data_IF_071064444330
#
_entry.id   IF_071064444330
#
_cell.length_a   1.000
_cell.length_b   1.000
_cell.length_c   1.000
_cell.angle_alpha   90.00
_cell.angle_beta   90.00
_cell.angle_gamma   90.00
#
_symmetry.space_group_name_H-M   'P 1'
#
loop_
_entity.id
_entity.type
_entity.pdbx_description
1 polymer ?
#
# COMPACT_ATOMS: atom_id res chain seq x y z
N UNK A 1 10.37 -9.61 -16.54
CA UNK A 1 11.00 -8.47 -15.70
C UNK A 1 10.02 -8.25 -14.51
N UNK A 2 10.21 -7.79 -13.24
CA UNK A 2 9.37 -8.23 -12.10
C UNK A 2 9.76 -6.45 -11.51
N UNK A 3 8.72 -6.53 -11.05
CA UNK A 3 8.10 -5.02 -10.60
C UNK A 3 7.74 -5.30 -8.83
N UNK A 4 8.35 -4.50 -8.26
CA UNK A 4 7.72 -4.54 -6.76
C UNK A 4 6.99 -3.30 -6.58
N UNK A 5 5.82 -3.73 -6.00
CA UNK A 5 5.07 -2.49 -5.42
C UNK A 5 5.05 -2.69 -3.83
N UNK A 6 5.37 -1.32 -3.54
CA UNK A 6 5.22 -1.49 -1.96
C UNK A 6 3.90 -0.37 -1.32
N UNK A 7 2.93 -1.54 -0.90
CA UNK A 7 1.89 -0.26 -0.68
C UNK A 7 1.38 -0.77 1.13
N UNK A 8 2.53 -0.16 1.62
CA UNK A 8 1.94 -0.34 2.89
C UNK A 8 0.98 0.41 3.65
N UNK A 9 0.10 1.43 3.09
CA UNK A 9 -0.98 1.99 3.30
C UNK A 9 -2.28 0.98 3.04
N UNK A 10 -1.62 -0.54 1.75
CA UNK A 10 -3.05 -1.04 2.15
C UNK A 10 -3.87 -1.95 3.01
N UNK A 11 -5.41 -1.66 3.23
CA UNK A 11 -5.96 -1.76 4.47
C UNK A 11 -5.84 -0.91 5.78
N UNK A 12 -5.39 -0.07 5.74
CA UNK A 12 -5.15 1.18 7.02
C UNK A 12 -5.95 2.45 6.32
N UNK A 13 -5.56 3.01 4.56
CA UNK A 13 -6.27 3.93 4.09
C UNK A 13 -6.87 3.45 3.36
N UNK A 14 -8.18 3.72 3.64
CA UNK A 14 -9.39 3.20 2.47
C UNK A 14 -9.38 3.80 1.06
N UNK A 15 -9.02 5.03 1.14
CA UNK A 15 -8.57 5.84 -0.24
C UNK A 15 -7.49 6.74 -0.15
N UNK A 16 -6.97 6.80 -1.46
CA UNK A 16 -5.68 7.63 -1.76
C UNK A 16 -4.66 6.69 -2.55
N UNK A 17 -3.82 6.81 -1.92
CA UNK A 17 -2.47 5.47 -2.02
C UNK A 17 -3.06 4.25 -2.74
N UNK A 18 -3.70 3.22 -1.49
CA UNK A 18 -4.03 2.59 -2.25
C UNK A 18 -4.78 2.07 -3.25
N UNK A 19 -5.66 2.68 -3.32
CA UNK A 19 -6.57 2.94 -4.59
C UNK A 19 -5.71 2.81 -5.98
N UNK A 20 -4.74 4.12 -5.80
CA UNK A 20 -3.80 4.28 -7.02
C UNK A 20 -2.91 3.00 -7.36
N UNK A 21 -2.53 2.44 -6.46
CA UNK A 21 -1.55 0.93 -6.24
C UNK A 21 -2.39 0.36 -6.66
N UNK A 22 -3.37 -0.52 -6.03
CA UNK A 22 -4.47 -1.44 -6.69
C UNK A 22 -4.28 -1.48 -8.20
N UNK A 23 -5.22 -0.08 -8.72
CA UNK A 23 -5.30 0.20 -10.03
C UNK A 23 -4.03 -0.34 -10.82
N UNK A 24 -3.07 0.02 -10.20
CA UNK A 24 -1.45 0.37 -11.01
C UNK A 24 -1.06 -1.30 -11.22
N UNK A 25 -0.95 -2.16 -9.96
CA UNK A 25 -1.33 -3.32 -9.61
C UNK A 25 -1.92 -4.26 -11.23
N UNK A 26 -3.14 -3.82 -11.02
CA UNK A 26 -3.85 -4.56 -12.26
C UNK A 26 -3.81 -4.17 -13.48
N UNK A 27 -3.32 -3.23 -14.09
CA UNK A 27 -2.72 -2.69 -14.83
C UNK A 27 -1.62 -3.16 -15.53
N UNK A 28 -0.53 -3.31 -14.44
CA UNK A 28 0.53 -4.31 -14.56
C UNK A 28 0.40 -5.33 -15.05
N UNK A 29 -0.49 -6.19 -14.31
CA UNK A 29 -0.83 -7.38 -14.49
C UNK A 29 -1.32 -7.94 -15.70
N UNK A 30 -2.48 -7.06 -15.81
CA UNK A 30 -3.04 -6.83 -17.66
C UNK A 30 -2.39 -7.11 -19.03
N UNK A 31 -0.94 -6.78 -18.37
CA UNK A 31 0.28 -6.12 -19.34
C UNK A 31 1.26 -7.35 -19.35
N UNK A 32 0.83 -8.77 -18.62
CA UNK A 32 1.68 -9.66 -18.33
C UNK A 32 3.02 -9.39 -17.40
N UNK A 33 3.41 -8.24 -16.87
CA UNK A 33 4.18 -7.83 -15.68
C UNK A 33 4.48 -8.56 -14.44
N UNK A 34 4.74 -9.33 -14.10
CA UNK A 34 5.22 -10.03 -12.74
C UNK A 34 5.58 -9.26 -11.97
N UNK A 35 3.99 -8.53 -10.93
CA UNK A 35 4.37 -7.69 -10.13
C UNK A 35 4.27 -8.52 -8.36
N UNK A 36 5.08 -8.20 -7.47
CA UNK A 36 5.53 -8.59 -6.48
C UNK A 36 4.55 -7.24 -5.32
N UNK A 37 3.69 -8.21 -4.64
CA UNK A 37 2.87 -6.42 -3.93
C UNK A 37 3.33 -6.74 -2.33
N UNK A 38 4.03 -5.84 -1.82
CA UNK A 38 4.06 -6.16 -0.52
C UNK A 38 3.25 -4.73 -0.07
N UNK A 39 2.30 -5.32 0.92
CA UNK A 39 1.29 -4.38 1.66
C UNK A 39 1.41 -4.60 3.41
N UNK A 40 1.00 -4.31 4.13
CA UNK A 40 1.18 -3.87 5.65
C UNK A 40 0.97 -5.08 5.91
N UNK A 41 1.46 -5.83 6.83
CA UNK A 41 1.21 -7.21 7.99
C UNK A 41 -0.45 -6.62 8.53
N UNK A 42 -1.18 -7.66 8.20
CA UNK A 42 -2.60 -7.90 8.67
C UNK A 42 -3.04 -7.08 10.18
N UNK A 43 -1.97 -7.52 11.33
CA UNK A 43 -2.16 -7.26 12.20
C UNK A 43 -2.10 -5.54 12.71
N UNK A 44 -1.53 -4.68 12.04
CA UNK A 44 -1.66 -3.37 11.81
C UNK A 44 -2.73 -2.74 11.25
N UNK A 45 -3.43 -3.38 10.86
CA UNK A 45 -4.51 -2.99 9.99
C UNK A 45 -5.71 -2.83 11.25
N UNK A 46 -5.26 -3.00 12.69
CA UNK A 46 -6.83 -3.28 13.76
C UNK A 46 -6.12 -2.04 14.36
N UNK A 47 -4.97 -0.91 13.96
CA UNK A 47 -4.65 0.13 14.88
C UNK A 47 -5.52 1.16 14.77
N UNK A 48 -6.05 1.76 15.55
CA UNK A 48 -6.92 2.96 14.89
C UNK A 48 -6.30 4.30 14.08
N UNK A 49 -7.39 4.39 13.34
CA UNK A 49 -6.94 5.01 11.99
C UNK A 49 -5.92 6.60 12.19
N UNK A 50 -5.87 7.22 12.91
CA UNK A 50 -5.49 8.55 13.82
C UNK A 50 -4.44 7.77 14.20
N UNK A 51 -3.83 6.72 14.65
CA UNK A 51 -2.63 6.41 15.57
C UNK A 51 -2.07 6.07 13.94
N UNK A 52 -2.57 5.58 13.12
CA UNK A 52 -1.68 4.88 11.89
C UNK A 52 -1.42 6.30 10.96
N UNK A 53 -2.23 7.58 10.94
CA UNK A 53 -2.31 8.42 10.48
C UNK A 53 -0.78 9.37 10.51
N UNK A 54 -0.94 9.52 12.47
CA UNK A 54 0.11 10.48 13.24
C UNK A 54 1.69 9.72 12.67
N UNK A 55 1.59 8.21 12.53
CA UNK A 55 2.50 7.30 12.55
C UNK A 55 3.33 7.92 11.22
N UNK A 56 2.34 7.94 9.96
CA UNK A 56 2.58 8.15 8.72
C UNK A 56 3.30 9.58 8.30
N UNK A 57 2.81 10.32 9.23
CA UNK A 57 3.64 11.97 9.04
C UNK A 57 5.00 11.74 9.91
N UNK A 58 4.53 11.18 10.90
CA UNK A 58 6.37 10.65 10.92
C UNK A 58 7.13 10.51 10.70
N UNK A 59 7.03 9.27 9.51
CA UNK A 59 7.73 8.22 8.63
C UNK A 59 7.70 8.90 7.66
N UNK A 60 6.84 9.93 6.77
CA UNK A 60 7.30 10.57 5.44
C UNK A 60 7.72 11.94 5.77
N UNK A 61 8.76 12.38 6.79
CA UNK A 61 8.53 13.19 7.11
C UNK A 61 10.46 13.08 7.49
N UNK A 62 11.06 11.91 7.88
CA UNK A 62 12.03 11.32 7.87
C UNK A 62 12.66 10.90 6.48
#
# INVERSE_FOLDING_TARGET
>A
MKVIVNNFFDGILKRGIPIYTSELVQKLRDNNVQVIYVACPKAFHKLPSWFLNVLFIIVEQL
#
